data_IF_357193555546
#
_entry.id   IF_357193555546
#
_cell.length_a   1.000
_cell.length_b   1.000
_cell.length_c   1.000
_cell.angle_alpha   90.00
_cell.angle_beta   90.00
_cell.angle_gamma   90.00
#
_symmetry.space_group_name_H-M   'P 1'
#
loop_
_entity.id
_entity.type
_entity.pdbx_description
1 polymer ?
#
# COMPACT_ATOMS: atom_id res chain seq x y z
N UNK A 1 15.94 12.20 13.78
CA UNK A 1 15.84 13.36 13.90
C UNK A 1 14.68 13.48 13.80
N UNK A 2 13.71 14.55 14.73
CA UNK A 2 12.52 14.81 13.90
C UNK A 2 12.55 15.90 13.72
N UNK A 3 12.24 16.17 12.60
CA UNK A 3 11.86 17.86 12.15
C UNK A 3 10.45 17.72 11.83
N UNK A 4 9.86 19.09 11.53
CA UNK A 4 8.66 19.04 11.30
C UNK A 4 8.55 19.88 9.73
N UNK A 5 7.68 19.31 9.57
CA UNK A 5 7.72 20.09 7.62
C UNK A 5 6.25 20.80 7.93
N UNK A 6 6.39 22.07 7.59
CA UNK A 6 4.93 22.64 7.44
C UNK A 6 4.59 22.93 5.59
N UNK A 7 2.94 22.54 5.99
CA UNK A 7 2.36 22.33 4.25
C UNK A 7 1.95 23.87 4.44
N UNK A 8 1.54 24.55 3.32
CA UNK A 8 0.35 25.95 2.42
C UNK A 8 -0.55 24.73 2.22
N UNK A 9 -1.93 24.66 2.27
CA UNK A 9 -2.96 24.18 1.81
C UNK A 9 -4.37 24.85 2.29
N UNK A 10 -5.47 25.02 1.31
CA UNK A 10 -6.87 25.18 1.86
C UNK A 10 -6.92 24.87 2.90
N UNK A 11 -7.99 25.55 3.85
CA UNK A 11 -8.14 25.16 5.01
C UNK A 11 -9.71 24.00 5.27
N UNK A 12 -9.88 23.63 3.84
CA UNK A 12 -11.04 22.16 3.42
C UNK A 12 -10.01 20.98 3.35
N UNK A 13 -9.02 21.32 2.97
CA UNK A 13 -7.90 20.44 2.49
C UNK A 13 -7.76 19.84 3.65
N UNK A 14 -7.54 20.68 4.85
CA UNK A 14 -6.97 19.83 6.25
C UNK A 14 -8.35 19.35 6.73
N UNK A 15 -9.09 20.27 6.95
CA UNK A 15 -10.47 19.45 7.70
C UNK A 15 -10.81 18.43 6.92
N UNK A 16 -10.96 17.82 5.48
CA UNK A 16 -11.12 16.62 4.87
C UNK A 16 -9.91 15.38 5.52
N UNK A 17 -8.88 15.96 5.40
CA UNK A 17 -7.43 15.30 6.32
C UNK A 17 -7.59 14.92 7.37
N UNK A 18 -7.85 15.72 8.20
CA UNK A 18 -8.60 15.08 9.29
C UNK A 18 -9.44 14.35 10.24
N UNK A 19 -10.53 14.50 9.17
CA UNK A 19 -11.73 13.64 9.01
C UNK A 19 -11.70 12.25 8.65
N UNK A 20 -10.52 11.87 7.96
CA UNK A 20 -10.30 10.97 7.06
C UNK A 20 -9.02 10.49 8.20
N UNK A 21 -8.53 10.69 8.62
CA UNK A 21 -7.29 10.19 9.73
C UNK A 21 -8.21 10.29 10.89
N UNK A 22 -9.07 10.89 11.66
CA UNK A 22 -10.08 10.11 12.58
C UNK A 22 -10.54 8.63 12.72
N UNK A 23 -11.40 8.58 11.28
CA UNK A 23 -12.03 7.67 10.70
C UNK A 23 -11.28 6.28 10.31
N UNK A 24 -9.65 6.54 10.53
CA UNK A 24 -9.17 5.55 10.21
C UNK A 24 -8.32 5.43 11.52
N UNK A 25 -8.27 5.68 12.43
CA UNK A 25 -7.42 5.96 13.55
C UNK A 25 -6.03 6.26 13.26
N UNK A 26 -5.92 6.85 12.86
CA UNK A 26 -3.91 7.47 12.03
C UNK A 26 -4.09 8.98 12.17
N UNK A 27 -3.10 9.22 12.46
CA UNK A 27 -2.72 10.75 12.46
C UNK A 27 -2.49 11.38 11.35
N UNK A 28 -2.52 12.64 10.85
CA UNK A 28 -2.60 12.76 9.77
C UNK A 28 -0.65 12.95 9.15
N UNK A 29 -0.22 13.80 10.33
CA UNK A 29 1.23 13.02 10.14
C UNK A 29 1.58 11.96 9.62
N UNK A 30 1.40 10.66 10.42
CA UNK A 30 1.34 9.34 10.09
C UNK A 30 1.28 9.02 8.18
N UNK A 31 -0.54 9.51 7.94
CA UNK A 31 -0.58 9.50 6.43
C UNK A 31 0.59 10.31 5.46
N UNK A 32 0.91 11.42 6.20
CA UNK A 32 1.71 12.25 5.14
C UNK A 32 2.85 11.24 5.14
N UNK A 33 3.43 11.01 6.32
CA UNK A 33 4.70 9.91 5.86
C UNK A 33 5.01 8.96 5.44
N UNK A 34 3.43 8.20 5.73
CA UNK A 34 3.49 6.98 4.62
C UNK A 34 3.36 7.38 2.66
N UNK A 35 2.92 8.67 3.11
CA UNK A 35 2.97 8.51 1.34
C UNK A 35 4.15 9.47 0.65
N UNK A 36 5.07 10.02 1.72
CA UNK A 36 6.49 10.45 1.47
C UNK A 36 7.05 9.17 1.50
N UNK A 37 7.24 7.91 2.04
CA UNK A 37 7.88 6.67 1.93
C UNK A 37 7.76 5.84 0.47
N UNK A 38 6.36 6.45 0.08
CA UNK A 38 6.11 5.56 -1.22
C UNK A 38 6.40 6.04 -2.25
N UNK A 39 6.78 7.45 -2.23
CA UNK A 39 7.20 8.53 -3.11
C UNK A 39 8.78 7.95 -3.50
N UNK A 40 9.76 7.81 -2.38
CA UNK A 40 11.17 7.65 -2.34
C UNK A 40 11.32 5.90 -2.87
N UNK A 41 9.99 4.93 -3.04
CA UNK A 41 10.36 4.05 -3.06
C UNK A 41 11.04 3.82 -4.81
N UNK A 42 12.04 4.20 -5.57
CA UNK A 42 12.51 3.44 -6.46
C UNK A 42 11.69 3.05 -7.17
N UNK A 43 11.35 3.14 -8.72
CA UNK A 43 10.82 2.08 -9.70
C UNK A 43 11.34 1.01 -9.72
N UNK A 44 11.37 -0.37 -9.18
CA UNK A 44 12.00 -1.49 -9.28
C UNK A 44 12.33 -1.53 -7.83
N UNK A 45 12.42 -1.12 -6.97
CA UNK A 45 13.03 -1.61 -5.66
C UNK A 45 11.35 -1.76 -5.10
N UNK A 46 11.12 -3.42 -5.23
CA UNK A 46 10.20 -3.76 -4.68
C UNK A 46 10.73 -3.72 -2.79
N UNK A 47 10.16 -2.90 -1.96
CA UNK A 47 10.07 -3.38 -0.57
C UNK A 47 9.49 -5.08 -0.78
N UNK A 48 9.54 -5.93 0.53
CA UNK A 48 8.98 -7.08 0.55
C UNK A 48 7.46 -6.39 0.82
N UNK A 49 6.71 -5.91 -0.06
CA UNK A 49 5.39 -5.20 -0.14
C UNK A 49 4.27 -6.06 -0.32
N UNK A 50 4.13 -6.85 0.61
CA UNK A 50 2.71 -7.47 1.20
C UNK A 50 2.69 -6.88 2.60
N UNK A 51 1.18 -6.96 2.93
CA UNK A 51 1.05 -6.72 4.37
C UNK A 51 1.00 -8.11 4.79
N UNK A 52 1.14 -8.53 5.94
CA UNK A 52 1.53 -9.75 6.60
C UNK A 52 0.72 -10.92 6.19
N UNK A 53 -0.66 -10.47 5.47
CA UNK A 53 -1.04 -11.38 5.27
C UNK A 53 -1.12 -12.40 3.51
N UNK A 54 -0.53 -10.77 2.70
CA UNK A 54 0.12 -10.99 1.38
C UNK A 54 1.14 -11.77 1.15
N UNK A 55 1.93 -11.62 2.41
CA UNK A 55 3.24 -12.47 2.27
C UNK A 55 2.85 -13.70 2.77
N UNK A 56 2.04 -13.82 3.90
CA UNK A 56 1.77 -15.12 3.62
C UNK A 56 1.14 -15.97 3.08
N UNK A 57 0.48 -15.56 1.51
CA UNK A 57 0.19 -15.99 0.63
C UNK A 57 0.84 -16.02 -0.75
N UNK A 58 1.60 -15.46 -0.44
CA UNK A 58 3.15 -15.72 -1.38
C UNK A 58 4.06 -16.61 -1.02
N UNK A 59 4.15 -16.99 0.53
CA UNK A 59 5.22 -17.75 0.87
C UNK A 59 4.06 -19.29 0.69
N UNK A 60 3.14 -19.47 0.89
CA UNK A 60 2.22 -20.31 0.10
C UNK A 60 2.34 -21.04 -0.68
N UNK A 61 2.80 -20.67 -1.56
CA UNK A 61 2.80 -20.60 -3.52
C UNK A 61 4.87 -20.74 -3.66
N UNK A 62 5.36 -21.09 -2.81
CA UNK A 62 7.47 -21.17 -2.63
C UNK A 62 7.56 -22.12 -3.08
N UNK A 63 7.85 -21.96 -4.22
CA UNK A 63 8.99 -23.38 -5.00
C UNK A 63 7.75 -23.71 -5.79
N UNK A 64 6.36 -23.31 -6.33
CA UNK A 64 5.74 -23.39 -7.15
C UNK A 64 6.14 -22.81 -8.50
N UNK A 65 6.40 -23.46 -9.96
CA UNK A 65 6.39 -22.80 -11.20
C UNK A 65 5.03 -22.40 -11.29
N UNK A 66 4.48 -21.07 -10.88
CA UNK A 66 3.18 -20.89 -11.92
C UNK A 66 3.12 -19.24 -12.40
N UNK A 67 2.66 -19.20 -13.29
CA UNK A 67 2.65 -18.09 -13.81
C UNK A 67 1.76 -17.36 -14.36
N UNK A 68 1.11 -16.40 -15.26
CA UNK A 68 0.08 -15.75 -15.36
C UNK A 68 -1.09 -16.25 -15.75
N UNK A 69 0.07 -16.89 -16.82
CA UNK A 69 -1.24 -18.22 -17.47
C UNK A 69 -2.29 -19.20 -17.11
N UNK A 70 -1.49 -19.87 -15.69
CA UNK A 70 -2.43 -21.18 -15.23
C UNK A 70 -3.15 -20.36 -14.62
N UNK A 71 -2.96 -18.95 -13.83
CA UNK A 71 -4.37 -18.26 -13.36
C UNK A 71 -4.86 -17.92 -14.30
N UNK A 72 -4.77 -17.83 -15.69
CA UNK A 72 -5.89 -17.22 -16.66
C UNK A 72 -6.53 -18.58 -16.91
N UNK A 73 -6.06 -19.73 -17.13
CA UNK A 73 -6.60 -20.84 -17.35
C UNK A 73 -7.48 -22.24 -16.19
N UNK A 74 -7.40 -21.40 -14.91
CA UNK A 74 -7.82 -21.47 -14.13
C UNK A 74 -9.47 -21.00 -13.86
N UNK A 75 -9.17 -19.25 -14.10
CA UNK A 75 -10.23 -18.51 -14.20
C UNK A 75 -10.75 -18.48 -15.81
N UNK A 76 -10.94 -19.44 -16.41
CA UNK A 76 -11.42 -19.65 -17.85
C UNK A 76 -12.13 -21.24 -16.97
N UNK A 77 -11.76 -22.08 -16.58
CA UNK A 77 -12.50 -23.35 -15.85
C UNK A 77 -12.98 -23.17 -14.79
N UNK A 78 -12.67 -22.14 -13.76
CA UNK A 78 -13.80 -21.76 -13.06
C UNK A 78 -15.67 -21.03 -13.15
N UNK A 79 -15.03 -20.40 -14.34
CA UNK A 79 -16.35 -19.52 -14.71
C UNK A 79 -16.75 -19.76 -16.37
N UNK A 80 -16.18 -20.32 -16.95
CA UNK A 80 -16.76 -21.53 -18.21
C UNK A 80 -17.63 -22.46 -17.95
#
# INVERSE_FOLDING_TARGET
>A
MQTKLTLRMEERLIRQAKSYARRTGRSVSGLVADFFSQLSATPGASPESGSPAVRSLVGALRGMQLDEDDYRAYLAHKHG
#
